data_IF_350303832606
#
_entry.id   IF_350303832606
#
_cell.length_a   1.000
_cell.length_b   1.000
_cell.length_c   1.000
_cell.angle_alpha   90.00
_cell.angle_beta   90.00
_cell.angle_gamma   90.00
#
_symmetry.space_group_name_H-M   'P 1'
#
loop_
_entity.id
_entity.type
_entity.pdbx_description
1 polymer ?
#
# COMPACT_ATOMS: atom_id res chain seq x y z
N UNK A 1 10.68 -44.29 13.04
CA UNK A 1 9.55 -43.93 13.43
C UNK A 1 8.85 -42.91 12.63
N UNK A 2 8.37 -43.07 11.61
CA UNK A 2 7.99 -41.83 10.75
C UNK A 2 7.01 -41.13 11.17
N UNK A 3 7.39 -39.55 10.89
CA UNK A 3 6.53 -38.62 11.08
C UNK A 3 5.71 -38.40 9.98
N UNK A 4 4.68 -38.73 9.73
CA UNK A 4 3.63 -38.48 8.41
C UNK A 4 3.06 -37.17 8.43
N UNK A 5 3.71 -36.21 7.47
CA UNK A 5 3.42 -35.05 7.10
C UNK A 5 1.55 -34.94 6.83
N UNK A 6 1.20 -34.82 7.48
CA UNK A 6 -0.57 -34.70 7.17
C UNK A 6 -0.63 -33.11 6.29
N UNK A 7 -0.45 -33.33 4.96
CA UNK A 7 -1.40 -32.34 3.85
C UNK A 7 -2.57 -32.55 4.36
N UNK A 8 -3.29 -31.93 4.69
CA UNK A 8 -4.75 -31.39 4.74
C UNK A 8 -4.66 -30.48 3.18
N UNK A 9 -4.77 -31.20 1.92
CA UNK A 9 -5.37 -30.50 0.76
C UNK A 9 -7.06 -29.73 1.09
N UNK A 10 -6.95 -29.24 1.57
CA UNK A 10 -8.65 -28.27 1.46
C UNK A 10 -8.69 -27.90 0.48
N UNK A 11 -9.50 -27.60 -0.67
CA UNK A 11 -9.25 -26.43 -1.29
C UNK A 11 -9.81 -25.18 -1.16
N UNK A 12 -8.84 -24.65 -1.29
CA UNK A 12 -9.04 -23.19 -0.20
C UNK A 12 -9.99 -22.27 -1.90
N UNK A 13 -11.34 -22.26 -0.53
CA UNK A 13 -12.71 -21.60 -0.82
C UNK A 13 -11.88 -20.18 -2.07
N UNK A 14 -13.30 -19.72 -2.54
CA UNK A 14 -12.60 -18.60 -3.83
C UNK A 14 -12.58 -17.08 -2.60
N UNK A 15 -13.60 -17.07 -1.41
CA UNK A 15 -13.51 -16.02 -0.47
C UNK A 15 -12.25 -16.07 0.65
N UNK A 16 -12.10 -17.05 0.91
CA UNK A 16 -10.83 -17.16 1.64
C UNK A 16 -9.72 -16.87 1.12
N UNK A 17 -9.52 -17.30 -0.38
CA UNK A 17 -8.61 -16.48 -1.56
C UNK A 17 -8.03 -15.31 -1.47
N UNK A 18 -9.49 -14.26 -1.74
CA UNK A 18 -9.84 -12.99 -1.57
C UNK A 18 -9.54 -12.59 -0.38
N UNK A 19 -9.63 -12.96 0.94
CA UNK A 19 -9.76 -12.75 2.13
C UNK A 19 -7.75 -12.37 2.63
N UNK A 20 -7.32 -14.00 2.06
CA UNK A 20 -6.08 -14.01 2.59
C UNK A 20 -5.00 -13.68 1.37
N UNK A 21 -5.27 -12.93 0.05
CA UNK A 21 -4.31 -12.55 -1.15
C UNK A 21 -3.99 -11.07 -0.77
N UNK A 22 -4.64 -10.83 0.65
CA UNK A 22 -3.91 -9.31 1.40
C UNK A 22 -4.27 -8.20 0.45
N UNK A 23 -4.83 -8.00 -0.64
CA UNK A 23 -4.74 -6.90 -1.24
C UNK A 23 -5.91 -5.43 -0.34
N UNK A 24 -5.03 -5.35 0.30
CA UNK A 24 -5.10 -4.66 1.77
C UNK A 24 -6.13 -4.10 1.78
N UNK A 25 -6.67 -2.41 1.22
CA UNK A 25 -7.62 -1.79 0.81
C UNK A 25 -8.45 -2.44 0.53
N UNK A 26 -8.65 -3.30 -0.83
CA UNK A 26 -9.82 -3.81 -1.61
C UNK A 26 -10.05 -5.02 -1.05
N UNK A 27 -9.37 -5.82 -0.01
CA UNK A 27 -10.37 -6.64 0.50
C UNK A 27 -11.37 -6.31 1.74
N UNK A 28 -10.58 -4.84 2.36
CA UNK A 28 -11.37 -4.26 3.36
C UNK A 28 -12.84 -3.50 2.94
N UNK A 29 -12.80 -3.37 1.51
CA UNK A 29 -13.72 -2.54 0.70
C UNK A 29 -15.07 -3.68 -0.02
N UNK A 30 -14.20 -4.99 0.46
CA UNK A 30 -14.68 -6.20 -0.51
C UNK A 30 -15.46 -6.76 1.01
N UNK A 31 -14.30 -7.07 1.80
CA UNK A 31 -14.97 -7.56 3.34
C UNK A 31 -16.49 -6.58 3.79
N UNK A 32 -16.34 -5.32 3.59
CA UNK A 32 -18.00 -4.66 3.54
C UNK A 32 -19.06 -4.77 2.92
N UNK A 33 -18.83 -5.23 1.84
CA UNK A 33 -19.68 -5.66 0.84
C UNK A 33 -20.39 -6.88 0.65
N UNK A 34 -19.89 -7.95 1.31
CA UNK A 34 -20.11 -8.90 1.48
C UNK A 34 -20.33 -9.25 3.00
N UNK A 35 -20.21 -8.97 3.83
CA UNK A 35 -20.77 -8.87 5.16
C UNK A 35 -22.48 -9.02 5.37
N UNK A 36 -23.27 -9.15 4.27
CA UNK A 36 -24.84 -8.98 4.17
C UNK A 36 -24.65 -10.73 4.09
N UNK A 37 -23.61 -11.72 4.22
CA UNK A 37 -24.00 -12.53 3.39
C UNK A 37 -23.38 -13.84 4.64
N UNK A 38 -22.99 -13.37 5.64
CA UNK A 38 -21.56 -13.86 6.04
C UNK A 38 -22.02 -14.57 7.57
N UNK A 39 -23.47 -15.27 7.24
CA UNK A 39 -23.78 -15.72 8.60
C UNK A 39 -23.29 -17.34 7.98
N UNK A 40 -21.96 -18.03 7.73
CA UNK A 40 -21.42 -19.00 7.84
C UNK A 40 -20.65 -19.44 9.17
N UNK A 41 -20.86 -20.27 10.09
CA UNK A 41 -20.30 -21.10 11.20
C UNK A 41 -19.28 -21.42 10.98
N UNK A 42 -17.79 -20.77 11.15
CA UNK A 42 -16.75 -21.06 10.97
C UNK A 42 -15.42 -20.19 11.61
N UNK A 43 -15.10 -20.37 12.88
CA UNK A 43 -14.42 -19.70 13.68
C UNK A 43 -13.17 -19.09 12.92
N UNK A 44 -13.25 -18.20 12.02
CA UNK A 44 -12.22 -16.90 11.96
C UNK A 44 -12.93 -15.72 12.36
N UNK A 45 -12.55 -15.21 13.44
CA UNK A 45 -13.00 -13.87 14.18
C UNK A 45 -12.04 -12.74 13.22
N UNK A 46 -12.96 -12.57 11.91
CA UNK A 46 -13.11 -11.47 11.46
C UNK A 46 -13.91 -10.45 12.01
N UNK A 47 -13.21 -9.41 12.49
CA UNK A 47 -13.79 -8.47 13.10
C UNK A 47 -14.55 -7.91 12.32
N UNK A 48 -15.87 -7.90 12.68
CA UNK A 48 -17.35 -7.85 11.98
C UNK A 48 -16.73 -5.77 11.72
N UNK A 49 -17.44 -5.82 10.53
CA UNK A 49 -17.08 -4.55 10.00
C UNK A 49 -17.68 -3.52 11.18
N UNK A 50 -17.04 -2.37 11.81
CA UNK A 50 -17.45 -1.73 12.40
C UNK A 50 -18.43 -0.22 12.76
N UNK A 51 -18.70 -0.51 10.78
CA UNK A 51 -19.37 0.62 10.23
C UNK A 51 -20.63 -0.65 9.48
N UNK A 52 -21.81 -0.18 9.02
CA UNK A 52 -22.69 -0.75 8.27
C UNK A 52 -22.16 -0.40 6.70
N UNK A 53 -22.18 -0.90 5.56
CA UNK A 53 -21.53 -1.25 4.25
C UNK A 53 -22.91 -0.13 3.77
N UNK A 54 -22.03 0.75 3.10
CA UNK A 54 -22.75 1.94 2.08
C UNK A 54 -22.71 2.20 0.63
N UNK A 55 -21.13 1.49 0.47
CA UNK A 55 -20.70 1.43 -0.78
C UNK A 55 -21.33 0.07 -1.60
N UNK A 56 -21.84 0.15 -3.01
CA UNK A 56 -22.18 -1.06 -3.85
C UNK A 56 -21.14 -1.28 -4.80
N UNK A 57 -20.19 -1.14 -4.82
CA UNK A 57 -18.87 -1.37 -5.84
C UNK A 57 -17.62 -0.26 -5.42
N UNK A 58 -17.00 -1.21 -5.62
CA UNK A 58 -15.86 -0.30 -5.55
C UNK A 58 -14.51 -0.66 -6.82
N UNK A 59 -13.86 0.54 -6.68
CA UNK A 59 -13.02 0.06 -8.19
C UNK A 59 -11.56 0.51 -7.57
N UNK A 60 -10.87 -0.06 -8.11
CA UNK A 60 -9.39 -0.35 -7.60
C UNK A 60 -8.42 0.46 -8.21
N UNK A 61 -7.87 1.44 -8.51
CA UNK A 61 -7.11 2.10 -9.70
C UNK A 61 -5.51 1.98 -9.14
N UNK A 62 -5.04 0.90 -9.86
CA UNK A 62 -3.57 0.78 -9.61
C UNK A 62 -2.77 0.96 -10.37
N UNK A 63 -1.49 2.12 -9.88
CA UNK A 63 -0.44 2.59 -11.31
C UNK A 63 0.57 1.77 -10.77
N UNK A 64 0.84 1.21 -11.60
CA UNK A 64 2.10 0.23 -11.54
C UNK A 64 3.28 1.01 -11.49
N UNK A 65 4.46 0.78 -10.92
CA UNK A 65 5.63 0.99 -10.65
C UNK A 65 5.21 2.53 -9.46
N UNK A 66 3.93 2.85 -9.44
CA UNK A 66 3.58 3.99 -8.36
C UNK A 66 4.34 5.33 -8.51
N UNK A 67 3.60 6.37 -8.07
CA UNK A 67 4.19 7.22 -7.76
C UNK A 67 5.07 7.77 -6.40
N UNK A 68 6.03 8.87 -6.73
CA UNK A 68 6.86 9.19 -5.50
C UNK A 68 6.15 9.84 -4.63
N UNK A 69 5.21 9.38 -3.57
CA UNK A 69 4.64 9.77 -2.28
C UNK A 69 5.40 11.33 -1.87
N UNK A 70 6.82 11.07 -1.56
CA UNK A 70 7.53 12.37 -1.33
C UNK A 70 7.34 13.64 -2.51
N UNK A 71 7.05 13.25 -3.52
CA UNK A 71 6.81 14.60 -4.40
C UNK A 71 5.04 14.64 -4.51
N UNK A 72 4.50 13.85 -4.11
CA UNK A 72 3.05 14.05 -4.52
C UNK A 72 2.06 14.44 -3.12
N UNK A 73 2.25 13.67 -1.93
CA UNK A 73 1.49 14.06 -0.94
C UNK A 73 2.05 14.32 0.66
N UNK A 74 3.96 13.85 0.92
CA UNK A 74 4.40 13.69 1.74
C UNK A 74 5.62 14.56 1.91
N UNK A 75 5.51 15.98 2.04
CA UNK A 75 6.68 16.78 1.96
C UNK A 75 7.82 16.70 2.91
N UNK A 76 8.67 16.32 2.66
CA UNK A 76 10.47 16.37 3.27
C UNK A 76 11.01 17.38 3.09
N UNK A 77 11.04 18.28 4.02
CA UNK A 77 11.88 19.54 4.69
C UNK A 77 13.75 19.33 4.52
N UNK A 78 13.60 18.05 5.20
CA UNK A 78 14.78 17.78 5.25
C UNK A 78 15.65 17.37 4.19
N UNK A 79 14.75 16.50 2.96
CA UNK A 79 15.66 16.52 2.05
C UNK A 79 15.64 17.61 1.56
N UNK A 80 15.35 18.71 1.43
CA UNK A 80 15.64 19.89 0.97
C UNK A 80 17.03 20.87 1.64
N UNK A 81 16.63 20.57 2.48
CA UNK A 81 17.93 21.12 3.42
C UNK A 81 19.22 20.16 3.14
N UNK A 82 19.06 18.87 2.82
CA UNK A 82 20.61 17.87 2.82
C UNK A 82 20.64 17.41 1.04
N UNK A 83 20.16 18.67 0.34
CA UNK A 83 20.60 18.66 -0.82
C UNK A 83 22.12 18.47 -1.69
N UNK A 84 22.30 17.40 -2.14
CA UNK A 84 23.62 17.65 -2.66
C UNK A 84 24.31 16.53 -2.02
N UNK A 85 23.70 16.51 -0.54
CA UNK A 85 25.01 16.01 0.40
C UNK A 85 25.07 14.17 0.53
N UNK A 86 25.63 13.59 1.15
CA UNK A 86 25.62 12.18 0.97
C UNK A 86 24.77 12.52 2.35
N UNK A 87 24.10 10.40 2.51
CA UNK A 87 23.45 10.03 3.43
C UNK A 87 24.20 10.15 4.25
N UNK A 88 23.60 10.75 5.66
CA UNK A 88 24.74 10.09 7.22
C UNK A 88 24.73 9.10 7.35
N UNK A 89 25.48 8.80 7.50
CA UNK A 89 26.44 7.46 8.68
C UNK A 89 24.94 6.83 9.28
N UNK A 90 24.41 8.15 10.45
CA UNK A 90 23.10 7.31 11.49
C UNK A 90 22.13 7.02 10.58
N UNK A 91 21.93 6.76 9.39
CA UNK A 91 20.79 6.22 8.67
C UNK A 91 21.64 4.31 8.49
N UNK A 92 22.68 4.30 9.09
CA UNK A 92 22.91 2.90 8.47
C UNK A 92 23.21 2.71 7.24
N UNK A 93 23.55 1.39 6.62
CA UNK A 93 23.98 0.30 5.33
C UNK A 93 22.53 0.83 4.69
N UNK A 94 22.19 1.16 3.63
CA UNK A 94 20.91 1.33 2.90
C UNK A 94 21.54 -0.11 1.66
N UNK A 95 20.08 -0.60 1.37
CA UNK A 95 20.17 -1.36 0.06
C UNK A 95 19.16 -0.16 -1.32
N UNK A 96 20.17 -0.33 -2.23
CA UNK A 96 19.55 0.64 -3.09
C UNK A 96 19.00 -0.50 -4.32
N UNK A 97 18.21 -0.11 -5.23
CA UNK A 97 18.49 -1.38 -6.15
C UNK A 97 19.44 -1.58 -7.24
N UNK A 98 20.09 -0.67 -7.41
CA UNK A 98 20.85 0.00 -8.42
C UNK A 98 22.43 -0.22 -8.12
N UNK A 99 22.74 -0.17 -6.54
CA UNK A 99 23.64 -0.27 -5.71
C UNK A 99 24.75 0.84 -5.71
N UNK A 100 23.87 2.07 -6.15
CA UNK A 100 24.19 3.10 -5.73
C UNK A 100 24.18 3.89 -5.01
N UNK A 101 24.86 3.19 -3.58
CA UNK A 101 25.07 3.65 -2.45
C UNK A 101 25.70 5.65 -2.14
N UNK A 102 26.90 5.93 -2.95
CA UNK A 102 26.98 7.42 -2.45
C UNK A 102 26.71 8.36 -3.34
N UNK A 103 25.53 7.75 -4.24
CA UNK A 103 24.62 9.25 -4.68
C UNK A 103 24.14 9.69 -3.56
N UNK A 104 24.43 11.33 -4.01
CA UNK A 104 24.07 12.53 -3.34
C UNK A 104 22.33 12.18 -2.78
N UNK A 105 21.89 13.09 -1.87
CA UNK A 105 20.85 13.10 -1.96
C UNK A 105 19.94 13.69 -2.63
N UNK A 106 18.93 13.69 -3.15
CA UNK A 106 17.86 14.71 -4.70
C UNK A 106 16.65 15.51 -3.32
N UNK A 107 17.28 16.66 -3.32
CA UNK A 107 16.37 17.87 -2.97
C UNK A 107 14.86 17.56 -3.78
N UNK A 108 13.74 17.63 -3.16
CA UNK A 108 12.10 17.82 -3.23
C UNK A 108 12.59 19.77 -3.87
N UNK A 109 12.11 19.15 -4.95
CA UNK A 109 12.05 20.56 -6.38
C UNK A 109 10.46 20.71 -6.23
N UNK A 110 9.59 20.11 -5.82
CA UNK A 110 8.01 20.80 -5.88
C UNK A 110 7.41 22.01 -4.65
N UNK A 111 6.58 22.67 -5.19
CA UNK A 111 5.55 23.31 -4.61
C UNK A 111 4.58 23.10 -3.99
N UNK A 112 4.76 23.08 -2.25
CA UNK A 112 3.69 22.58 -1.30
C UNK A 112 2.78 23.34 -1.08
N UNK A 113 1.74 23.27 -0.85
CA UNK A 113 0.60 23.66 -0.33
C UNK A 113 -0.07 23.21 0.31
N UNK A 114 -0.89 23.37 1.29
CA UNK A 114 -2.11 22.78 2.40
C UNK A 114 -3.66 23.19 1.41
N UNK A 115 -4.47 22.29 1.55
CA UNK A 115 -5.83 22.07 0.55
C UNK A 115 -6.90 21.47 1.34
N UNK A 116 -8.24 22.27 1.04
CA UNK A 116 -9.37 21.81 1.82
C UNK A 116 -9.17 22.12 3.29
N UNK A 117 -10.02 21.55 3.59
CA UNK A 117 -10.23 21.83 5.49
C UNK A 117 -9.46 21.22 5.82
N UNK A 118 -8.99 19.55 5.81
CA UNK A 118 -8.07 18.75 6.44
C UNK A 118 -6.65 19.40 6.24
N UNK A 119 -6.29 20.23 5.77
CA UNK A 119 -5.02 20.83 5.60
C UNK A 119 -4.13 19.70 4.85
N UNK A 120 -4.65 18.98 4.14
CA UNK A 120 -3.43 18.08 3.61
C UNK A 120 -2.84 18.30 2.58
N UNK A 121 -1.50 18.20 2.38
CA UNK A 121 -0.54 18.70 1.30
C UNK A 121 -0.25 18.08 0.50
N UNK A 122 -0.60 18.68 -0.46
CA UNK A 122 -0.33 18.06 -1.69
C UNK A 122 0.74 19.11 -2.53
N UNK A 123 1.39 18.25 -3.35
CA UNK A 123 2.61 19.24 -4.44
C UNK A 123 1.57 19.88 -5.56
N UNK A 124 2.04 21.05 -6.00
CA UNK A 124 1.55 21.60 -7.48
C UNK A 124 1.86 20.81 -8.39
N UNK A 125 2.24 19.28 -8.62
CA UNK A 125 1.78 18.35 -9.57
C UNK A 125 0.32 17.57 -9.23
N UNK A 126 -0.28 17.50 -8.90
CA UNK A 126 -1.84 17.03 -8.65
C UNK A 126 -2.74 18.48 -8.03
N UNK A 127 -2.82 19.47 -8.95
CA UNK A 127 -3.32 20.44 -9.08
C UNK A 127 -5.11 19.89 -9.18
N UNK A 128 -5.72 19.02 -9.54
CA UNK A 128 -7.10 18.51 -9.64
C UNK A 128 -7.36 17.63 -8.74
N UNK A 129 -6.56 16.75 -7.79
CA UNK A 129 -7.12 16.17 -6.98
C UNK A 129 -6.57 17.32 -5.42
N UNK A 130 -6.02 18.06 -5.82
CA UNK A 130 -6.07 19.29 -4.91
C UNK A 130 -7.23 19.56 -4.48
N UNK A 131 -8.51 19.89 -5.77
CA UNK A 131 -9.17 20.56 -5.22
C UNK A 131 -10.87 19.69 -5.00
N UNK A 132 -9.86 18.06 -4.70
CA UNK A 132 -11.19 17.18 -3.86
C UNK A 132 -10.57 16.37 -2.60
N UNK A 133 -9.45 16.73 -2.06
CA UNK A 133 -8.58 16.16 -0.94
C UNK A 133 -9.46 16.31 0.18
N UNK A 134 -10.53 16.83 0.70
CA UNK A 134 -11.34 16.48 1.48
C UNK A 134 -12.36 15.14 1.57
N UNK A 135 -12.02 14.75 0.01
CA UNK A 135 -13.14 13.49 0.41
C UNK A 135 -12.02 12.53 -0.55
N UNK A 136 -10.67 12.66 0.29
CA UNK A 136 -9.62 11.39 0.11
C UNK A 136 -9.22 11.29 1.26
N UNK A 137 -8.70 10.05 1.73
CA UNK A 137 -8.16 9.26 2.56
C UNK A 137 -6.57 8.96 2.13
N UNK A 138 -5.75 9.92 2.70
CA UNK A 138 -4.49 9.73 2.44
C UNK A 138 -3.93 9.01 3.43
N UNK A 139 -2.90 7.49 3.13
CA UNK A 139 -2.56 7.03 4.19
C UNK A 139 -0.76 6.74 3.40
N UNK A 140 0.02 7.72 4.61
CA UNK A 140 1.54 8.44 4.23
C UNK A 140 2.20 6.67 5.07
N UNK A 141 1.86 6.05 5.96
CA UNK A 141 2.45 4.70 6.43
C UNK A 141 2.82 3.90 6.07
N UNK A 142 2.26 3.36 4.44
CA UNK A 142 2.28 2.50 4.27
C UNK A 142 3.84 2.46 3.41
N UNK A 143 4.32 1.09 4.03
CA UNK A 143 5.41 0.80 3.43
C UNK A 143 5.89 -0.86 3.02
N UNK A 144 6.67 -0.83 2.02
CA UNK A 144 6.83 -2.70 1.77
C UNK A 144 8.14 -3.42 1.47
N UNK A 145 8.47 -4.34 1.34
CA UNK A 145 9.45 -5.18 1.19
C UNK A 145 9.90 -4.75 -0.07
N UNK A 146 8.91 -4.67 -1.35
CA UNK A 146 9.61 -4.91 -2.61
C UNK A 146 10.78 -3.42 -2.46
N UNK A 147 11.94 -4.20 -3.39
CA UNK A 147 13.30 -3.53 -3.80
C UNK A 147 12.84 -2.67 -5.22
N UNK A 148 12.15 -3.22 -5.74
CA UNK A 148 12.00 -2.81 -7.00
C UNK A 148 10.47 -2.75 -7.38
N UNK A 149 10.50 -1.79 -8.38
CA UNK A 149 8.95 -1.87 -8.88
C UNK A 149 7.93 -3.39 -9.04
N UNK A 150 8.82 -3.99 -9.55
CA UNK A 150 8.14 -5.79 -10.28
C UNK A 150 7.74 -6.50 -9.09
N UNK A 151 8.76 -6.08 -7.85
CA UNK A 151 8.54 -6.81 -6.30
C UNK A 151 7.34 -6.22 -5.28
N UNK A 152 6.99 -4.43 -5.55
CA UNK A 152 6.38 -3.55 -5.03
C UNK A 152 5.36 -4.10 -5.53
N UNK A 153 5.29 -4.16 -7.10
CA UNK A 153 3.41 -4.81 -7.91
C UNK A 153 3.51 -5.62 -7.41
N UNK A 154 3.99 -6.70 -7.27
CA UNK A 154 3.99 -8.22 -6.52
C UNK A 154 3.27 -7.95 -5.24
N UNK A 155 3.62 -7.61 -4.40
CA UNK A 155 3.41 -6.89 -2.83
C UNK A 155 2.41 -6.14 -2.58
N UNK A 156 1.84 -5.26 -3.78
CA UNK A 156 0.37 -4.55 -3.61
C UNK A 156 -0.63 -5.50 -3.80
N UNK A 157 -0.33 -6.37 -5.00
CA UNK A 157 -1.62 -6.98 -5.25
C UNK A 157 -1.51 -8.74 -4.66
N UNK A 158 -0.80 -8.74 -4.22
CA UNK A 158 -0.32 -10.34 -3.57
C UNK A 158 0.07 -10.54 -2.01
N UNK A 159 0.08 -9.80 -1.75
CA UNK A 159 0.87 -9.05 -0.30
C UNK A 159 1.86 -10.33 -0.14
N UNK A 160 2.89 -10.61 -1.10
CA UNK A 160 3.89 -11.39 -1.06
C UNK A 160 5.10 -10.80 -2.32
N UNK A 161 6.23 -10.14 -1.94
CA UNK A 161 7.19 -9.79 -3.02
C UNK A 161 7.55 -10.65 -3.93
N UNK A 162 7.18 -11.81 -4.21
CA UNK A 162 7.74 -13.07 -5.04
C UNK A 162 6.27 -13.51 -5.62
N UNK A 163 6.17 -13.65 -7.19
CA UNK A 163 5.84 -13.84 -7.86
C UNK A 163 4.67 -15.00 -7.93
N UNK A 164 3.30 -15.20 -8.44
CA UNK A 164 2.98 -16.87 -8.34
C UNK A 164 2.14 -17.16 -7.34
N UNK A 165 1.91 -15.98 -6.85
CA UNK A 165 0.38 -15.55 -6.24
C UNK A 165 -0.70 -15.15 -6.40
N UNK A 166 -1.67 -15.89 -5.78
CA UNK A 166 -3.19 -14.96 -6.74
C UNK A 166 -3.28 -13.49 -6.42
N UNK A 167 -3.67 -12.83 -7.60
CA UNK A 167 -3.96 -11.46 -7.24
C UNK A 167 -5.15 -11.30 -7.51
N UNK A 168 -5.69 -9.85 -7.05
CA UNK A 168 -7.16 -9.20 -7.23
C UNK A 168 -7.46 -9.32 -9.00
N UNK A 169 -6.85 -9.14 -9.54
CA UNK A 169 -6.78 -8.04 -10.98
C UNK A 169 -6.58 -9.49 -11.95
#
# INVERSE_FOLDING_TARGET
>A
MRRSIITSEQPIDRREMLVNSGAGFAAIAMAGLLDGELHAEGTHHLRLAQHAPKAKSAIFLFMEGGPSQMDLFDPKPKLREMAGQQLPESYGDIITPMGEYDAPLLGDKREWKQHGESGAWVSNWLPHIATCVDDISIIRSCWGNGLNHSNGVCQMNTCDIRAGRPSLG
#
